data_IF_597245903588
#
_entry.id   IF_597245903588
#
_cell.length_a   1.000
_cell.length_b   1.000
_cell.length_c   1.000
_cell.angle_alpha   90.00
_cell.angle_beta   90.00
_cell.angle_gamma   90.00
#
_symmetry.space_group_name_H-M   'P 1'
#
loop_
_entity.id
_entity.type
_entity.pdbx_description
1 polymer ?
#
# COMPACT_ATOMS: atom_id res chain seq x y z
N UNK A 1 9.03 -15.28 15.36
CA UNK A 1 8.64 -13.46 14.77
C UNK A 1 9.92 -12.53 14.95
N UNK A 2 10.63 -12.37 13.78
CA UNK A 2 11.98 -11.72 14.50
C UNK A 2 11.73 -10.29 15.00
N UNK A 3 12.71 -9.79 15.51
CA UNK A 3 12.57 -8.88 16.26
C UNK A 3 13.16 -7.33 14.69
N UNK A 4 13.09 -6.03 14.78
CA UNK A 4 13.30 -4.95 13.90
C UNK A 4 14.79 -5.20 13.65
N UNK A 5 15.88 -5.22 14.85
CA UNK A 5 17.19 -5.81 14.64
C UNK A 5 17.89 -6.52 13.88
N UNK A 6 16.89 -8.18 13.47
CA UNK A 6 17.39 -9.10 13.47
C UNK A 6 16.84 -8.63 11.76
N UNK A 7 15.65 -7.88 11.57
CA UNK A 7 15.19 -8.16 9.90
C UNK A 7 15.86 -7.02 9.68
N UNK A 8 16.13 -6.28 10.14
CA UNK A 8 17.75 -5.20 9.56
C UNK A 8 19.26 -5.83 9.01
N UNK A 9 19.44 -6.56 10.15
CA UNK A 9 20.78 -7.35 10.17
C UNK A 9 21.01 -8.57 8.73
N UNK A 10 19.44 -8.71 8.47
CA UNK A 10 19.39 -10.17 7.67
C UNK A 10 18.96 -9.25 6.24
N UNK A 11 18.46 -8.56 6.12
CA UNK A 11 17.65 -7.73 4.92
C UNK A 11 19.19 -6.90 4.18
N UNK A 12 20.21 -5.76 5.60
CA UNK A 12 21.35 -5.62 4.71
C UNK A 12 22.30 -7.00 4.42
N UNK A 13 22.32 -7.82 4.93
CA UNK A 13 23.45 -8.79 4.67
C UNK A 13 23.27 -9.49 3.35
N UNK A 14 22.30 -9.66 3.42
CA UNK A 14 21.58 -10.52 2.24
C UNK A 14 20.83 -10.22 0.85
N UNK A 15 20.06 -9.26 1.11
CA UNK A 15 19.61 -8.58 -0.25
C UNK A 15 20.38 -7.16 -0.39
N UNK A 16 21.15 -6.55 0.02
CA UNK A 16 21.28 -5.19 -0.21
C UNK A 16 22.65 -5.41 -0.52
N UNK A 17 23.33 -6.46 0.13
CA UNK A 17 24.44 -6.81 -0.02
C UNK A 17 24.86 -7.19 -1.58
N UNK A 18 23.98 -7.99 -2.19
CA UNK A 18 24.12 -9.29 -3.31
C UNK A 18 22.92 -7.83 -4.59
N UNK A 19 22.55 -7.06 -4.13
CA UNK A 19 21.98 -6.21 -5.38
C UNK A 19 23.18 -4.86 -5.30
N UNK A 20 22.96 -4.81 -7.44
CA UNK A 20 23.65 -3.98 -7.96
C UNK A 20 23.58 -2.85 -8.13
N UNK A 21 22.15 -2.03 -8.14
CA UNK A 21 21.60 -1.45 -7.38
C UNK A 21 20.61 -1.27 -6.03
N UNK A 22 20.43 -0.78 -5.31
CA UNK A 22 20.14 -0.77 -4.22
C UNK A 22 19.12 0.13 -3.60
N UNK A 23 19.27 1.18 -3.67
CA UNK A 23 18.55 2.30 -3.99
C UNK A 23 17.26 1.88 -3.40
N UNK A 24 16.49 1.45 -4.51
CA UNK A 24 14.88 0.86 -4.15
C UNK A 24 14.73 -0.06 -3.62
N UNK A 25 15.99 -0.60 -3.02
CA UNK A 25 15.75 -1.49 -1.59
C UNK A 25 15.91 -1.73 -0.41
N UNK A 26 16.19 0.00 -0.29
CA UNK A 26 16.73 0.29 1.44
C UNK A 26 15.60 0.59 2.11
N UNK A 27 15.50 0.15 3.46
CA UNK A 27 14.53 0.42 4.35
C UNK A 27 14.58 1.21 4.96
N UNK A 28 13.00 1.72 4.53
CA UNK A 28 12.41 3.17 5.32
C UNK A 28 11.55 2.93 6.57
N UNK A 29 12.33 3.61 7.31
CA UNK A 29 11.34 3.97 8.40
C UNK A 29 10.43 4.98 8.65
N UNK A 30 9.26 4.94 9.82
CA UNK A 30 8.31 6.08 9.36
C UNK A 30 8.70 6.95 10.93
N UNK A 31 8.86 8.39 10.98
CA UNK A 31 8.97 9.33 11.95
C UNK A 31 8.12 8.69 12.64
N UNK A 32 8.51 8.71 14.45
CA UNK A 32 7.94 8.21 15.56
C UNK A 32 6.65 9.04 15.88
N UNK A 33 6.61 10.08 15.49
CA UNK A 33 5.70 11.33 15.71
C UNK A 33 4.44 10.72 14.69
N UNK A 34 4.43 10.58 13.52
CA UNK A 34 4.00 9.99 12.49
C UNK A 34 2.77 8.71 12.74
N UNK A 35 3.39 7.92 13.93
CA UNK A 35 3.08 6.30 14.16
C UNK A 35 2.60 6.61 15.62
N UNK A 36 2.88 7.80 16.75
CA UNK A 36 2.38 7.48 17.89
C UNK A 36 1.02 8.03 18.08
N UNK A 37 0.37 8.93 17.18
CA UNK A 37 -1.19 9.12 17.10
C UNK A 37 -2.01 7.85 16.72
N UNK A 38 -1.16 6.48 16.06
CA UNK A 38 -2.35 5.27 15.73
C UNK A 38 -2.65 4.36 16.70
N UNK A 39 -3.59 3.72 16.21
CA UNK A 39 -4.06 2.19 16.83
C UNK A 39 -3.57 1.21 16.46
N UNK A 40 -1.95 0.88 15.44
CA UNK A 40 -1.65 0.06 15.02
C UNK A 40 -1.01 -0.32 16.82
N UNK A 41 -0.88 -1.76 16.87
CA UNK A 41 -0.21 -2.86 17.65
C UNK A 41 0.74 -2.48 17.65
N UNK A 42 1.49 -2.12 19.35
CA UNK A 42 3.07 -1.80 19.29
C UNK A 42 4.23 -2.47 18.90
N UNK A 43 3.91 -3.80 18.31
CA UNK A 43 4.80 -4.80 17.79
C UNK A 43 4.90 -3.87 16.14
N UNK A 44 3.81 -3.58 15.81
CA UNK A 44 3.87 -2.87 14.26
C UNK A 44 4.47 -1.86 14.65
N UNK A 45 3.86 -0.85 15.40
CA UNK A 45 4.75 0.64 15.54
C UNK A 45 5.92 0.59 15.95
N UNK A 46 6.52 0.04 16.74
CA UNK A 46 8.34 -0.56 16.85
C UNK A 46 8.58 -0.70 15.88
N UNK A 47 8.04 -2.09 14.84
CA UNK A 47 8.92 -2.25 13.43
C UNK A 47 8.79 -1.45 12.80
N UNK A 48 7.92 -0.20 12.40
CA UNK A 48 8.01 0.70 11.32
C UNK A 48 9.22 1.93 12.15
N UNK A 49 9.62 1.88 13.35
CA UNK A 49 10.20 3.38 13.70
C UNK A 49 11.78 2.83 13.55
N UNK A 50 12.26 1.72 13.94
CA UNK A 50 13.61 0.72 13.88
C UNK A 50 14.03 0.04 12.89
N UNK A 51 13.05 -0.60 12.20
CA UNK A 51 13.56 -1.32 11.12
C UNK A 51 13.14 -0.41 9.72
N UNK A 52 11.77 0.02 10.01
CA UNK A 52 10.88 0.35 8.70
C UNK A 52 10.68 -0.63 7.37
N UNK A 53 10.11 -0.63 6.50
CA UNK A 53 10.02 -1.27 5.13
C UNK A 53 11.03 -0.72 3.91
N UNK A 54 11.48 -1.89 2.87
CA UNK A 54 11.67 -1.61 1.87
C UNK A 54 11.14 -1.02 1.21
N UNK A 55 11.70 0.08 0.00
CA UNK A 55 11.30 1.27 -0.40
C UNK A 55 10.28 0.79 -1.40
N UNK A 56 11.08 -0.13 -1.95
CA UNK A 56 10.17 -1.37 -3.29
C UNK A 56 10.67 -2.63 -3.11
N UNK A 57 10.18 -3.81 -2.91
CA UNK A 57 10.08 -4.92 -3.11
C UNK A 57 8.51 -5.81 -3.96
N UNK A 58 8.94 -5.78 -5.11
CA UNK A 58 8.04 -5.68 -6.15
C UNK A 58 7.46 -7.25 -5.27
N UNK A 59 5.92 -7.08 -5.62
CA UNK A 59 5.44 -6.34 -6.44
C UNK A 59 4.69 -5.05 -5.33
N UNK A 60 5.16 -4.94 -4.37
CA UNK A 60 4.96 -4.21 -3.14
C UNK A 60 6.05 -2.74 -3.31
N UNK A 61 4.78 -1.65 -3.08
CA UNK A 61 5.93 -0.25 -2.93
C UNK A 61 5.36 0.47 -1.76
N UNK A 62 6.80 1.11 -1.19
CA UNK A 62 6.44 1.52 -0.02
C UNK A 62 6.61 2.87 0.29
N UNK A 63 7.02 3.85 -1.00
CA UNK A 63 7.71 5.06 -0.83
C UNK A 63 6.61 5.97 -0.18
N UNK A 64 5.82 5.41 -0.39
CA UNK A 64 4.06 6.70 0.53
C UNK A 64 4.45 6.80 2.33
N UNK A 65 5.49 5.55 2.65
CA UNK A 65 5.78 5.97 3.82
C UNK A 65 6.45 7.36 4.16
N UNK A 66 7.39 7.57 3.42
CA UNK A 66 8.33 8.97 3.78
C UNK A 66 7.53 10.04 3.73
N UNK A 67 6.08 10.22 3.31
CA UNK A 67 5.39 11.07 4.03
C UNK A 67 5.10 11.11 5.06
N UNK A 68 4.91 9.62 5.95
CA UNK A 68 4.20 9.13 7.30
C UNK A 68 3.08 8.67 7.15
N UNK A 69 2.71 8.06 7.98
CA UNK A 69 1.81 6.84 8.20
C UNK A 69 -0.04 7.83 8.09
N UNK A 70 -0.59 8.20 6.84
CA UNK A 70 -1.37 8.93 6.66
C UNK A 70 -2.95 8.11 6.01
N UNK A 71 -3.77 8.93 6.52
CA UNK A 71 -5.09 7.94 5.98
C UNK A 71 -5.30 7.73 4.93
N UNK A 72 -6.27 6.65 4.42
CA UNK A 72 -6.65 6.31 3.08
C UNK A 72 -7.35 7.65 2.77
N UNK A 73 -8.46 8.17 2.97
CA UNK A 73 -8.64 9.23 3.19
C UNK A 73 -8.65 10.52 2.85
N UNK A 74 -7.23 10.80 3.08
CA UNK A 74 -6.38 11.98 3.06
C UNK A 74 -5.85 11.66 1.82
N UNK A 75 -5.11 10.88 1.52
CA UNK A 75 -4.16 10.35 0.47
C UNK A 75 -5.43 9.90 -1.33
N UNK A 76 -6.37 9.40 -0.89
CA UNK A 76 -7.30 8.95 -2.21
C UNK A 76 -8.01 10.06 -2.10
N UNK A 77 -8.68 10.97 -3.07
CA UNK A 77 -9.86 11.83 -3.71
C UNK A 77 -9.98 12.39 -1.68
N UNK A 78 -9.09 13.99 -1.63
CA UNK A 78 -8.83 14.30 -0.61
C UNK A 78 -10.15 15.02 -0.41
N UNK A 79 -11.44 15.59 0.25
CA UNK A 79 -12.56 16.49 0.12
C UNK A 79 -13.42 15.72 -0.41
N UNK A 80 -13.60 14.39 -1.11
CA UNK A 80 -14.69 14.48 -2.33
C UNK A 80 -15.27 12.84 -1.20
N UNK A 81 -14.72 12.57 -0.22
CA UNK A 81 -15.65 11.30 0.62
C UNK A 81 -16.88 11.84 1.65
N UNK A 82 -18.04 10.90 1.12
CA UNK A 82 -19.01 10.88 1.79
C UNK A 82 -18.78 10.66 3.38
N UNK A 83 -19.38 10.96 4.69
CA UNK A 83 -19.19 10.49 5.80
C UNK A 83 -19.31 9.05 6.02
N UNK A 84 -20.60 8.53 5.21
CA UNK A 84 -20.29 6.75 5.24
C UNK A 84 -19.57 6.24 4.39
N UNK A 85 -18.44 6.60 3.68
CA UNK A 85 -17.60 6.30 2.61
C UNK A 85 -16.41 6.32 3.69
N UNK A 86 -16.35 7.49 4.67
CA UNK A 86 -15.37 7.85 5.09
C UNK A 86 -14.90 6.58 6.72
N UNK A 87 -15.83 6.73 6.76
CA UNK A 87 -16.08 5.97 8.10
C UNK A 87 -15.97 3.99 7.63
N UNK A 88 -16.04 3.96 6.42
CA UNK A 88 -15.87 2.59 6.06
C UNK A 88 -14.27 2.45 5.85
N UNK A 89 -13.62 3.53 5.95
CA UNK A 89 -12.15 3.18 5.62
C UNK A 89 -11.20 4.07 6.84
N UNK A 90 -11.64 4.75 7.76
CA UNK A 90 -11.30 5.68 8.47
C UNK A 90 -10.15 5.11 9.15
N UNK A 91 -10.04 3.50 9.32
CA UNK A 91 -9.13 2.92 10.49
C UNK A 91 -7.84 2.47 9.46
N UNK A 92 -7.78 2.79 7.87
CA UNK A 92 -6.63 1.67 7.14
C UNK A 92 -6.12 3.23 6.98
N UNK A 93 -4.29 2.79 7.42
CA UNK A 93 -3.27 3.84 7.16
C UNK A 93 -2.53 3.31 6.18
N UNK A 94 -1.79 3.92 5.50
CA UNK A 94 -1.64 3.78 3.91
C UNK A 94 -0.34 3.85 4.04
N UNK A 95 0.44 1.86 3.96
CA UNK A 95 1.46 1.94 3.61
C UNK A 95 2.61 2.29 2.55
N UNK A 96 1.93 2.07 1.53
CA UNK A 96 2.11 2.08 0.31
C UNK A 96 1.29 1.38 -1.20
N UNK A 97 1.96 1.32 -2.03
CA UNK A 97 0.89 0.74 -3.40
C UNK A 97 1.52 -0.38 -4.23
N UNK A 98 0.28 -1.34 -4.62
CA UNK A 98 1.18 -2.29 -5.63
C UNK A 98 1.18 -1.09 -7.16
N UNK A 99 1.43 -2.35 -8.21
CA UNK A 99 1.77 -2.14 -9.47
C UNK A 99 0.43 -1.63 -10.32
N UNK A 100 -0.90 -1.04 -9.83
CA UNK A 100 -1.90 -0.50 -10.30
C UNK A 100 -2.70 0.06 -9.45
N UNK A 101 -1.62 1.07 -8.46
CA UNK A 101 -1.57 1.91 -7.71
C UNK A 101 -3.25 1.46 -7.02
N UNK A 102 -2.90 0.34 -6.11
CA UNK A 102 -3.87 -0.29 -5.23
C UNK A 102 -3.06 0.10 -3.83
N UNK A 103 -3.88 1.14 -2.76
CA UNK A 103 -3.45 1.14 -1.64
C UNK A 103 -3.12 0.14 -0.70
N UNK A 104 -1.74 -0.64 -0.38
CA UNK A 104 -1.53 -1.26 0.63
C UNK A 104 -1.93 -0.28 1.90
N UNK A 105 -2.37 -1.25 2.78
CA UNK A 105 -2.82 -0.52 4.30
C UNK A 105 -2.59 -1.16 5.38
N UNK A 106 -2.13 -0.60 6.08
CA UNK A 106 -2.13 -1.11 7.61
C UNK A 106 -3.78 -1.15 8.01
N UNK A 107 -4.10 -1.92 8.72
CA UNK A 107 -5.57 -2.01 9.20
C UNK A 107 -5.36 -1.66 10.92
N UNK A 108 -5.60 -0.35 11.60
CA UNK A 108 -5.58 0.08 12.90
C UNK A 108 -6.50 -1.00 13.95
N UNK A 109 -7.24 -1.78 13.64
CA UNK A 109 -8.35 -2.44 14.47
C UNK A 109 -7.55 -3.49 14.98
N UNK A 110 -6.86 -4.86 14.03
CA UNK A 110 -6.44 -5.89 14.25
C UNK A 110 -4.72 -5.75 13.54
N UNK A 111 -4.53 -4.75 13.17
CA UNK A 111 -3.11 -4.64 12.46
C UNK A 111 -2.46 -5.28 11.44
N UNK A 112 -3.49 -6.09 10.93
CA UNK A 112 -3.40 -6.48 9.39
C UNK A 112 -2.69 -5.91 8.27
N UNK A 113 -2.46 -6.16 7.51
CA UNK A 113 -1.84 -5.83 6.08
C UNK A 113 -3.06 -6.32 4.89
N UNK A 114 -3.72 -4.98 4.23
CA UNK A 114 -4.60 -5.00 3.30
C UNK A 114 -4.01 -4.74 2.13
N UNK A 115 -4.50 -5.12 0.85
CA UNK A 115 -4.59 -4.20 0.05
C UNK A 115 -6.71 -3.62 -0.59
N UNK A 116 -6.51 -2.39 -0.74
CA UNK A 116 -7.93 -1.88 -1.01
C UNK A 116 -7.86 -1.30 -2.82
N UNK A 117 -8.55 -2.27 -2.98
CA UNK A 117 -8.99 -2.15 -3.96
C UNK A 117 -9.61 -0.59 -4.89
N UNK A 118 -9.15 -0.38 -5.39
CA UNK A 118 -9.28 1.27 -5.79
C UNK A 118 -10.36 1.61 -6.31
N UNK A 119 -11.25 0.93 -7.89
CA UNK A 119 -12.13 1.07 -8.11
C UNK A 119 -13.21 0.73 -7.61
N UNK A 120 -13.28 -0.12 -6.03
CA UNK A 120 -14.57 -0.18 -5.35
C UNK A 120 -13.99 0.22 -4.18
N UNK A 121 -13.43 0.98 -3.77
CA UNK A 121 -13.55 2.28 -2.58
C UNK A 121 -14.95 3.22 -1.89
N UNK A 122 -15.50 3.47 -3.30
CA UNK A 122 -16.84 4.05 -2.91
C UNK A 122 -17.79 2.95 -3.41
N UNK A 123 -17.95 1.68 -3.77
CA UNK A 123 -18.58 0.68 -3.79
C UNK A 123 -19.35 0.50 -2.47
N UNK A 124 -20.43 1.04 -1.95
CA UNK A 124 -20.75 0.91 -0.97
C UNK A 124 -21.67 -0.74 -0.66
N UNK A 125 -22.24 -1.66 -1.71
CA UNK A 125 -22.67 -2.08 -2.02
C UNK A 125 -21.52 -3.89 -1.96
N UNK A 126 -20.27 -3.51 -2.56
CA UNK A 126 -19.11 -4.35 -2.82
C UNK A 126 -18.32 -4.06 -1.71
N UNK A 127 -18.34 -3.61 -0.58
CA UNK A 127 -17.31 -2.95 0.78
C UNK A 127 -16.40 -4.32 1.00
N UNK A 128 -17.13 -5.20 0.99
CA UNK A 128 -16.16 -6.44 1.84
C UNK A 128 -15.26 -6.89 0.30
N UNK A 129 -15.92 -6.93 -0.70
CA UNK A 129 -14.97 -7.23 -2.09
C UNK A 129 -13.85 -6.33 -2.26
N UNK A 130 -13.87 -5.50 -1.99
CA UNK A 130 -12.58 -4.48 -2.16
C UNK A 130 -11.19 -4.14 -1.44
N UNK A 131 -11.37 -5.08 -0.20
CA UNK A 131 -10.51 -5.33 0.62
C UNK A 131 -10.02 -7.05 0.66
N UNK A 132 -8.35 -7.28 -0.03
CA UNK A 132 -7.79 -8.25 0.17
C UNK A 132 -6.44 -8.66 1.24
N UNK A 133 -6.56 -9.84 1.19
CA UNK A 133 -5.76 -9.69 2.57
C UNK A 133 -4.42 -10.14 2.05
N UNK A 134 -3.36 -9.20 2.64
CA UNK A 134 -1.79 -9.29 2.40
C UNK A 134 -1.26 -10.16 3.38
N UNK A 135 -1.19 -9.71 5.18
CA UNK A 135 -0.48 -10.15 5.83
C UNK A 135 -1.22 -9.73 7.12
N UNK A 136 -0.93 -10.86 7.98
CA UNK A 136 -1.24 -10.92 9.52
C UNK A 136 -0.58 -10.04 10.00
N UNK A 137 0.19 -9.41 10.14
CA UNK A 137 1.16 -7.73 10.63
C UNK A 137 2.60 -7.19 9.64
N UNK A 138 2.83 -6.10 9.86
CA UNK A 138 3.99 -5.55 9.77
C UNK A 138 5.50 -6.10 9.57
N UNK A 139 5.59 -7.00 11.27
CA UNK A 139 6.92 -7.85 11.23
C UNK A 139 6.77 -8.73 10.55
N UNK A 140 5.70 -9.99 10.33
CA UNK A 140 5.36 -10.95 8.98
C UNK A 140 5.57 -10.62 7.75
N UNK A 141 5.12 -9.51 7.24
CA UNK A 141 5.10 -8.82 5.81
C UNK A 141 6.37 -8.45 5.61
N UNK A 142 7.42 -8.02 6.28
CA UNK A 142 8.97 -8.37 6.31
C UNK A 142 9.28 -9.16 6.22
N UNK A 143 9.19 -10.11 7.01
CA UNK A 143 9.98 -11.30 6.63
C UNK A 143 8.94 -12.31 5.84
N UNK A 144 7.88 -12.50 4.97
CA UNK A 144 7.54 -12.73 3.71
C UNK A 144 8.41 -12.21 2.88
N UNK A 145 8.47 -10.63 2.82
CA UNK A 145 9.30 -9.94 1.78
C UNK A 145 10.88 -10.60 1.53
N UNK A 146 11.36 -10.28 2.94
CA UNK A 146 13.02 -11.24 3.11
C UNK A 146 12.34 -12.70 2.35
N UNK A 147 11.86 -13.43 2.87
CA UNK A 147 11.39 -14.21 2.08
C UNK A 147 11.75 -14.60 0.35
N UNK A 148 10.72 -13.53 0.15
CA UNK A 148 10.85 -13.71 -1.58
C UNK A 148 11.86 -13.08 -2.08
N UNK A 149 12.76 -12.21 -1.48
CA UNK A 149 14.20 -12.06 -1.84
C UNK A 149 15.33 -13.00 -1.85
N UNK A 150 15.07 -13.51 -1.13
CA UNK A 150 16.30 -14.47 -0.39
C UNK A 150 16.35 -16.03 -0.67
N UNK A 151 14.76 -16.38 -0.73
CA UNK A 151 14.35 -18.00 -1.02
C UNK A 151 14.04 -18.18 -2.58
N UNK A 152 14.76 -19.16 -2.83
CA UNK A 152 14.14 -20.24 -4.09
C UNK A 152 12.57 -20.26 -4.50
N UNK A 153 12.57 -19.62 -5.69
CA UNK A 153 11.21 -19.66 -6.14
C UNK A 153 9.91 -20.67 -5.80
N UNK A 154 11.09 -22.35 -6.01
CA UNK A 154 10.20 -23.14 -5.69
C UNK A 154 9.72 -23.59 -3.89
N UNK A 155 10.61 -22.92 -3.01
CA UNK A 155 10.25 -22.80 -1.60
C UNK A 155 9.53 -21.63 -1.10
N UNK A 156 9.24 -20.55 -1.90
CA UNK A 156 8.65 -19.34 -1.25
C UNK A 156 7.81 -19.87 -0.65
N UNK A 157 6.41 -20.13 -1.45
CA UNK A 157 5.21 -20.20 -0.77
C UNK A 157 5.95 -21.03 0.76
N UNK A 158 6.36 -22.12 0.79
CA UNK A 158 6.73 -22.84 1.89
C UNK A 158 7.06 -22.05 2.92
N UNK A 159 8.27 -21.24 2.80
CA UNK A 159 8.78 -20.14 3.89
C UNK A 159 7.35 -19.24 4.30
N UNK A 160 6.91 -18.16 3.50
CA UNK A 160 5.51 -17.61 3.27
C UNK A 160 4.68 -18.14 4.90
N UNK A 161 4.60 -19.89 3.82
CA UNK A 161 4.15 -20.27 4.71
C UNK A 161 4.07 -20.63 6.57
N UNK A 162 4.88 -21.12 6.33
CA UNK A 162 5.63 -21.05 7.92
C UNK A 162 6.17 -19.82 8.73
N UNK A 163 6.14 -18.57 7.82
CA UNK A 163 5.75 -17.09 8.36
C UNK A 163 4.62 -16.42 8.99
N UNK A 164 3.33 -16.82 7.99
CA UNK A 164 2.29 -16.13 8.13
C UNK A 164 1.27 -17.31 7.11
N UNK A 165 0.81 -18.26 7.98
CA UNK A 165 -0.15 -19.30 6.97
C UNK A 165 -1.39 -18.53 6.33
N UNK A 166 -2.06 -17.98 6.94
CA UNK A 166 -3.04 -16.98 6.31
C UNK A 166 -2.23 -16.24 5.12
N UNK A 167 -1.27 -15.59 4.50
CA UNK A 167 -0.84 -15.34 3.74
C UNK A 167 -0.33 -15.89 2.48
N UNK A 168 -0.02 -17.77 2.84
CA UNK A 168 -0.15 -18.59 2.20
C UNK A 168 -1.20 -19.12 1.59
N UNK A 169 -2.13 -18.73 1.60
CA UNK A 169 -3.77 -19.20 1.30
C UNK A 169 -3.88 -18.83 -0.20
N UNK A 170 -4.20 -19.71 -0.84
CA UNK A 170 -4.71 -19.61 -2.33
C UNK A 170 -4.85 -17.55 -3.05
N UNK A 171 -5.77 -17.39 -2.67
CA UNK A 171 -6.41 -16.24 -2.57
C UNK A 171 -6.02 -14.79 -1.88
N UNK A 172 -4.69 -15.09 -1.14
CA UNK A 172 -3.81 -13.97 -0.65
C UNK A 172 -3.20 -13.56 -1.79
N UNK A 173 -3.18 -12.22 -1.65
CA UNK A 173 -2.25 -11.12 -2.45
C UNK A 173 -0.82 -11.87 -2.80
N UNK A 174 0.18 -12.21 -1.79
CA UNK A 174 1.35 -12.82 -2.16
C UNK A 174 1.80 -14.41 -2.82
N UNK A 175 0.62 -14.54 -2.46
CA UNK A 175 0.64 -16.12 -3.47
C UNK A 175 0.12 -16.27 -5.15
N UNK A 176 -0.80 -15.13 -5.12
CA UNK A 176 -1.80 -15.38 -6.52
C UNK A 176 -0.65 -14.60 -7.67
N UNK A 177 0.05 -13.23 -6.94
CA UNK A 177 1.26 -12.62 -7.59
C UNK A 177 2.93 -13.89 -7.86
N UNK A 178 2.72 -14.45 -6.58
CA UNK A 178 4.09 -14.98 -7.20
C UNK A 178 4.12 -16.50 -8.17
N UNK A 179 2.68 -16.68 -8.12
CA UNK A 179 2.45 -17.80 -9.59
C UNK A 179 2.61 -17.07 -11.02
N UNK A 180 2.20 -15.60 -11.03
CA UNK A 180 2.69 -15.20 -12.24
C UNK A 180 3.43 -14.69 -12.73
N UNK A 181 4.59 -15.13 -12.03
CA UNK A 181 6.01 -14.84 -12.23
C UNK A 181 6.64 -15.74 -13.08
N UNK A 182 5.87 -17.14 -12.81
CA UNK A 182 6.86 -18.24 -13.44
C UNK A 182 5.79 -18.98 -14.71
N UNK A 183 4.72 -17.80 -15.19
CA UNK A 183 4.10 -18.41 -16.45
C UNK A 183 5.19 -18.06 -17.20
N UNK A 184 5.98 -19.04 -17.61
CA UNK A 184 7.22 -18.45 -19.04
C UNK A 184 8.41 -18.02 -18.71
N UNK A 185 9.51 -19.42 -18.91
CA UNK A 185 10.95 -18.74 -18.85
C UNK A 185 11.72 -17.65 -19.93
N UNK A 186 10.75 -17.09 -20.59
CA UNK A 186 11.08 -15.64 -21.46
C UNK A 186 11.12 -14.31 -19.89
N UNK A 187 9.86 -14.59 -19.23
CA UNK A 187 9.75 -13.27 -18.40
C UNK A 187 10.72 -13.08 -17.78
N UNK A 188 11.86 -13.72 -16.83
CA UNK A 188 12.68 -13.48 -16.03
C UNK A 188 13.79 -12.38 -16.55
N UNK A 189 14.02 -12.55 -17.66
CA UNK A 189 15.36 -11.81 -18.48
C UNK A 189 14.38 -9.94 -18.65
N UNK A 190 12.82 -9.68 -18.64
CA UNK A 190 12.64 -8.39 -18.57
C UNK A 190 11.79 -7.59 -17.69
N UNK A 191 11.64 -8.44 -16.44
CA UNK A 191 11.30 -7.55 -15.33
C UNK A 191 12.44 -6.83 -14.47
N UNK A 192 13.60 -7.41 -14.60
CA UNK A 192 14.88 -6.63 -14.52
C UNK A 192 15.24 -5.61 -14.77
N UNK A 193 14.69 -5.49 -16.30
CA UNK A 193 14.78 -4.72 -17.11
C UNK A 193 14.26 -3.19 -16.88
N UNK A 194 12.92 -4.06 -16.62
CA UNK A 194 11.71 -2.41 -16.39
C UNK A 194 11.97 -1.97 -15.25
N UNK A 195 12.07 -2.36 -14.18
CA UNK A 195 12.58 -1.24 -13.15
C UNK A 195 13.80 -0.89 -13.39
N UNK A 196 14.78 -0.57 -14.23
CA UNK A 196 15.61 0.51 -14.36
C UNK A 196 15.32 1.40 -15.48
N UNK A 197 14.27 1.11 -16.32
CA UNK A 197 14.08 2.00 -17.20
C UNK A 197 12.76 3.14 -17.02
N UNK A 198 12.58 3.37 -15.83
CA UNK A 198 11.29 4.15 -15.54
C UNK A 198 12.40 5.35 -14.60
N UNK A 199 12.68 6.01 -15.39
CA UNK A 199 12.64 7.42 -14.92
C UNK A 199 11.94 8.47 -14.26
N UNK A 200 11.86 8.87 -13.69
CA UNK A 200 11.12 9.90 -12.67
C UNK A 200 10.39 10.85 -13.92
N UNK A 201 9.30 10.22 -14.27
CA UNK A 201 7.95 11.16 -15.00
C UNK A 201 7.26 12.00 -13.54
N UNK A 202 7.03 13.05 -13.77
CA UNK A 202 6.45 13.87 -12.80
C UNK A 202 4.77 13.77 -12.61
N UNK A 203 4.13 13.62 -11.59
CA UNK A 203 2.93 13.28 -11.88
C UNK A 203 2.49 14.43 -11.89
N UNK A 204 2.17 14.98 -12.84
CA UNK A 204 0.62 15.76 -13.08
C UNK A 204 -0.31 15.66 -13.88
N UNK A 205 -1.28 14.81 -14.51
CA UNK A 205 -1.95 14.27 -15.15
C UNK A 205 -2.94 14.73 -13.99
N UNK A 206 -3.59 15.99 -13.71
CA UNK A 206 -4.92 16.31 -13.18
C UNK A 206 -5.81 15.22 -14.31
N UNK A 207 -6.65 14.13 -13.90
CA UNK A 207 -7.80 13.84 -13.90
C UNK A 207 -9.16 14.47 -14.09
N UNK A 208 -9.31 15.13 -15.01
CA UNK A 208 -10.46 16.21 -15.08
C UNK A 208 -11.58 14.95 -15.72
N UNK A 209 -12.14 14.84 -14.41
CA UNK A 209 -13.78 14.28 -14.84
C UNK A 209 -14.35 15.48 -14.95
N UNK A 210 -15.36 14.73 -16.21
CA UNK A 210 -16.43 15.96 -16.39
C UNK A 210 -17.65 16.14 -15.91
N UNK A 211 -17.98 16.63 -14.87
CA UNK A 211 -18.79 16.96 -13.86
C UNK A 211 -19.82 18.33 -14.93
N UNK A 212 -20.94 17.47 -15.59
CA UNK A 212 -21.72 18.36 -15.92
C UNK A 212 -22.40 18.65 -15.01
N UNK A 213 -22.67 20.10 -14.70
CA UNK A 213 -23.59 20.80 -13.72
C UNK A 213 -24.74 20.86 -14.45
N UNK A 214 -26.47 20.50 -13.92
CA UNK A 214 -27.08 21.18 -14.78
C UNK A 214 -27.35 22.41 -14.31
N UNK A 215 -27.18 23.50 -15.30
CA UNK A 215 -27.84 24.55 -15.23
C UNK A 215 -29.07 24.70 -14.58
N UNK A 216 -28.91 25.45 -13.51
CA UNK A 216 -30.21 25.86 -12.41
C UNK A 216 -30.23 27.55 -13.37
N UNK A 217 -31.36 27.59 -13.75
CA UNK A 217 -32.16 29.00 -14.31
C UNK A 217 -32.22 29.70 -12.74
N UNK A 218 -31.69 31.06 -13.05
CA UNK A 218 -31.77 32.12 -11.75
C UNK A 218 -33.15 33.22 -12.57
N UNK A 219 -34.25 32.95 -12.37
CA UNK A 219 -35.14 33.63 -11.85
C UNK A 219 -35.09 35.02 -11.53
N UNK A 220 -35.01 36.37 -11.94
CA UNK A 220 -34.72 37.43 -11.71
C UNK A 220 -35.99 38.01 -10.89
N UNK A 221 -35.74 38.15 -9.32
CA UNK A 221 -36.52 38.35 -8.50
C UNK A 221 -36.46 40.69 -8.93
N UNK A 222 -37.55 40.71 -9.27
CA UNK A 222 -37.38 42.53 -9.42
C UNK A 222 -38.24 42.89 -8.23
N UNK A 223 -37.00 43.95 -7.69
CA UNK A 223 -37.18 44.52 -6.02
C UNK A 223 -37.65 46.10 -6.72
N UNK A 224 -39.16 46.42 -6.17
CA UNK A 224 -39.51 47.39 -6.33
C UNK A 224 -39.22 48.24 -5.82
N UNK A 225 -39.00 49.99 -5.70
CA UNK A 225 -38.76 51.08 -4.81
C UNK A 225 -39.99 51.55 -4.12
N UNK A 226 -40.50 51.29 -2.44
CA UNK A 226 -41.19 51.84 -1.77
C UNK A 226 -40.67 53.42 -1.68
N UNK A 227 -41.69 54.44 -2.77
CA UNK A 227 -41.67 55.75 -2.01
C UNK A 227 -42.10 56.28 -0.50
N UNK A 228 -41.39 57.01 0.03
CA UNK A 228 -41.89 57.96 1.13
C UNK A 228 -41.88 59.39 1.30
#
# INVERSE_FOLDING_TARGET
MCTPEQFRSRWESKVLAAAADADHLRLRTVPEASVSSTKLPPTSRRFLIEAGLPEQCAPLGFEEMRKGLRRIWEVYSPGQWKREEKAGVEHYLVLGLDENDNPICADERDGKVVMLDHELLFDQKRREKRIRFVNSGIPQLAECLLALETVEPEARLEAIRQIDPPAAQEKAFLVVRSQSRFGTAKGEAMVRYFFSARGSRPLSRKIDVPCRLPSLHLDSVIIRPHNS
#
